data_IF_675964393124
#
_entry.id   IF_675964393124
#
_cell.length_a   1.000
_cell.length_b   1.000
_cell.length_c   1.000
_cell.angle_alpha   90.00
_cell.angle_beta   90.00
_cell.angle_gamma   90.00
#
_symmetry.space_group_name_H-M   'P 1'
#
loop_
_entity.id
_entity.type
_entity.pdbx_description
1 polymer ?
#
# COMPACT_ATOMS: atom_id res chain seq x y z
N UNK A 1 13.12 6.28 -9.66
CA UNK A 1 12.49 5.05 -8.84
C UNK A 1 11.14 4.92 -10.12
N UNK A 2 11.11 3.90 -11.12
CA UNK A 2 9.42 3.87 -11.90
C UNK A 2 9.01 3.15 -10.92
N UNK A 3 7.94 3.72 -9.99
CA UNK A 3 6.45 3.03 -9.37
C UNK A 3 5.98 2.27 -10.49
N UNK A 4 5.76 2.26 -11.33
CA UNK A 4 5.21 1.06 -12.57
C UNK A 4 5.06 -0.38 -12.79
N UNK A 5 5.74 -0.72 -11.67
CA UNK A 5 6.96 -1.80 -12.00
C UNK A 5 7.17 -2.21 -10.63
N UNK A 6 6.33 -1.98 -9.50
CA UNK A 6 6.09 -2.29 -7.99
C UNK A 6 5.59 -3.42 -7.78
N UNK A 7 5.55 -4.68 -7.54
CA UNK A 7 4.49 -5.25 -6.78
C UNK A 7 4.54 -5.63 -5.39
N UNK A 8 3.40 -6.36 -5.27
CA UNK A 8 3.15 -6.92 -3.62
C UNK A 8 4.30 -7.44 -3.28
N UNK A 9 5.46 -8.04 -3.56
CA UNK A 9 6.45 -8.74 -2.92
C UNK A 9 7.47 -7.76 -2.30
N UNK A 10 7.49 -6.75 -3.27
CA UNK A 10 7.83 -5.68 -3.07
C UNK A 10 8.40 -4.29 -1.75
N UNK A 11 6.84 -4.74 -1.31
CA UNK A 11 6.52 -4.10 -0.40
C UNK A 11 6.29 -4.27 1.12
N UNK A 12 6.60 -3.66 2.07
CA UNK A 12 6.43 -4.43 3.56
C UNK A 12 5.55 -3.60 4.43
N UNK A 13 4.61 -4.04 4.60
CA UNK A 13 3.46 -3.48 5.37
C UNK A 13 4.02 -3.11 6.78
N UNK A 14 4.23 -1.72 7.12
CA UNK A 14 4.68 -1.33 8.99
C UNK A 14 3.13 -1.86 9.46
N UNK A 15 2.17 -0.66 9.56
CA UNK A 15 1.16 -0.33 9.82
C UNK A 15 -0.24 0.26 9.57
N UNK A 16 -1.65 -0.43 9.68
CA UNK A 16 -3.00 0.25 8.95
C UNK A 16 -2.44 1.41 10.11
N UNK A 17 -3.08 2.34 9.19
CA UNK A 17 -3.24 3.91 9.12
C UNK A 17 -4.81 4.28 9.52
N UNK A 18 -5.54 3.60 9.10
CA UNK A 18 -6.92 3.45 9.08
C UNK A 18 -7.62 2.97 8.34
N UNK A 19 -8.92 3.24 8.15
CA UNK A 19 -9.94 2.93 7.33
C UNK A 19 -11.07 3.71 7.43
N UNK A 20 -11.72 3.64 6.22
CA UNK A 20 -13.29 4.16 5.32
C UNK A 20 -13.66 3.32 4.75
N UNK A 21 -15.23 3.89 3.92
CA UNK A 21 -16.12 3.16 3.69
C UNK A 21 -15.43 2.54 2.45
N UNK A 22 -14.45 2.62 1.42
CA UNK A 22 -14.03 2.29 0.01
C UNK A 22 -12.36 1.72 0.36
N UNK A 23 -12.09 1.05 1.95
CA UNK A 23 -10.91 0.33 1.57
C UNK A 23 -9.93 1.27 3.30
N UNK A 24 -8.86 0.32 2.67
CA UNK A 24 -7.96 0.61 3.88
C UNK A 24 -6.35 1.40 3.54
N UNK A 25 -6.18 2.13 4.44
CA UNK A 25 -4.94 2.69 4.29
C UNK A 25 -3.57 2.21 4.96
N UNK A 26 -2.62 1.96 4.41
CA UNK A 26 -1.42 1.73 5.48
C UNK A 26 -0.02 2.04 5.30
N UNK A 27 0.60 1.91 6.31
CA UNK A 27 1.96 2.62 6.35
C UNK A 27 3.00 1.13 5.67
N UNK A 28 3.72 1.72 4.59
CA UNK A 28 4.37 0.98 4.06
C UNK A 28 5.70 1.41 3.84
N UNK A 29 6.87 0.37 3.57
CA UNK A 29 8.41 0.22 3.16
C UNK A 29 8.76 -0.30 1.96
N UNK A 30 9.35 0.40 0.90
CA UNK A 30 9.57 -0.17 -0.23
C UNK A 30 10.97 -1.07 0.32
N UNK A 31 11.25 -2.36 -0.18
CA UNK A 31 12.15 -2.90 0.17
C UNK A 31 13.35 -2.79 -0.56
N UNK A 32 13.26 -2.19 -1.61
CA UNK A 32 14.45 -1.45 -2.78
C UNK A 32 15.36 -0.32 -2.04
N UNK A 33 14.29 0.54 -2.28
CA UNK A 33 14.87 2.11 -1.60
C UNK A 33 14.52 2.62 -0.06
N UNK A 34 14.14 1.74 0.89
CA UNK A 34 13.36 1.90 1.85
C UNK A 34 12.75 3.04 2.53
N UNK A 35 12.30 3.83 1.20
CA UNK A 35 11.52 4.58 1.65
C UNK A 35 10.11 4.44 1.82
N UNK A 36 9.59 5.28 2.37
CA UNK A 36 8.43 5.30 3.40
C UNK A 36 7.11 5.31 2.66
N UNK A 37 6.05 5.06 2.67
CA UNK A 37 4.63 5.27 1.80
C UNK A 37 3.71 5.39 2.20
N UNK A 38 2.46 6.18 2.59
CA UNK A 38 0.60 5.60 2.60
C UNK A 38 0.50 4.51 1.17
N UNK A 39 -0.04 3.62 1.22
CA UNK A 39 -0.60 3.08 0.57
C UNK A 39 -2.03 2.61 0.48
N UNK A 40 -3.13 3.01 0.03
CA UNK A 40 -4.70 2.70 -0.41
C UNK A 40 -4.80 1.12 -0.43
N UNK A 41 -5.15 0.49 -0.30
CA UNK A 41 -6.43 -0.49 -0.37
C UNK A 41 -7.58 -0.51 -0.76
N UNK A 42 -7.91 -0.11 -2.00
CA UNK A 42 -10.07 -0.31 -2.49
C UNK A 42 -10.22 -1.70 -2.45
N UNK A 43 -11.28 -1.48 -1.73
CA UNK A 43 -12.18 -2.71 -1.61
C UNK A 43 -13.57 -2.36 -3.07
N UNK A 44 -13.15 -3.46 -3.60
CA UNK A 44 -14.01 -3.01 -4.81
C UNK A 44 -15.33 -4.29 -4.73
N UNK A 45 -16.65 -3.55 -4.01
CA UNK A 45 -17.36 -4.85 -4.26
C UNK A 45 -17.77 -4.69 -5.67
N UNK A 46 -18.23 -6.14 -6.29
CA UNK A 46 -18.92 -6.15 -7.35
C UNK A 46 -20.32 -6.57 -7.42
N UNK A 47 -20.89 -5.73 -7.84
CA UNK A 47 -22.70 -5.58 -7.76
C UNK A 47 -22.93 -6.91 -7.68
#
# INVERSE_FOLDING_TARGET
MDLSKLTYADIKVVKKLGHGAQGRVYQIVIKSTEEEFAMKKIDCFSD
#
